data_IF_739158991675
#
_entry.id   IF_739158991675
#
_cell.length_a   1.000
_cell.length_b   1.000
_cell.length_c   1.000
_cell.angle_alpha   90.00
_cell.angle_beta   90.00
_cell.angle_gamma   90.00
#
_symmetry.space_group_name_H-M   'P 1'
#
loop_
_entity.id
_entity.type
_entity.pdbx_description
1 polymer ?
#
# COMPACT_ATOMS: atom_id res chain seq x y z
N UNK A 1 -13.99 -0.77 6.11
CA UNK A 1 -13.91 -0.65 7.54
C UNK A 1 -13.00 -0.63 8.32
N UNK A 2 -11.87 0.43 7.98
CA UNK A 2 -10.12 0.69 8.56
C UNK A 2 -10.12 0.41 10.43
N UNK A 3 -9.34 -0.37 10.89
CA UNK A 3 -9.34 -0.23 12.39
C UNK A 3 -8.51 0.54 12.41
N UNK A 4 -8.91 1.72 12.67
CA UNK A 4 -8.70 3.24 13.38
C UNK A 4 -8.73 2.78 14.72
N UNK A 5 -7.43 2.98 15.77
CA UNK A 5 -7.67 2.88 16.98
C UNK A 5 -7.37 4.87 17.78
N UNK A 6 -8.58 4.57 18.41
CA UNK A 6 -8.37 5.84 18.65
C UNK A 6 -7.03 6.32 19.75
N UNK A 7 -6.35 7.15 19.68
CA UNK A 7 -4.90 7.53 20.50
C UNK A 7 -5.17 8.93 21.26
N UNK A 8 -4.93 9.06 22.57
CA UNK A 8 -4.99 10.38 23.26
C UNK A 8 -3.42 10.91 23.28
N UNK A 9 -3.83 12.62 22.42
CA UNK A 9 -2.71 13.13 22.30
C UNK A 9 -1.94 13.80 23.97
N UNK A 10 -0.97 13.57 24.47
CA UNK A 10 0.48 13.59 25.52
C UNK A 10 -0.10 14.82 25.43
N UNK A 11 -0.94 15.62 26.44
CA UNK A 11 -0.76 17.11 26.80
C UNK A 11 -2.67 17.70 26.94
N UNK A 12 -3.16 16.57 26.52
CA UNK A 12 -4.56 17.56 27.02
C UNK A 12 -5.43 18.52 28.20
N UNK A 13 -4.79 18.87 29.05
CA UNK A 13 -5.58 19.92 30.10
C UNK A 13 -6.29 20.36 29.51
N UNK A 14 -6.91 19.93 28.29
CA UNK A 14 -7.81 21.12 27.50
C UNK A 14 -9.65 20.41 27.51
N UNK A 15 -9.77 20.94 27.78
CA UNK A 15 -11.80 20.81 27.85
C UNK A 15 -12.28 20.12 26.23
N UNK A 16 -11.76 20.37 25.48
CA UNK A 16 -11.53 20.02 23.77
C UNK A 16 -11.05 18.85 23.88
N UNK A 17 -11.49 17.44 24.50
CA UNK A 17 -10.76 15.94 23.92
C UNK A 17 -10.55 16.10 22.58
N UNK A 18 -9.49 16.00 21.35
CA UNK A 18 -9.03 15.46 20.52
C UNK A 18 -8.51 14.43 20.59
N UNK A 19 -9.50 13.50 20.34
CA UNK A 19 -9.11 12.16 19.62
C UNK A 19 -8.37 12.07 18.64
N UNK A 20 -7.27 11.58 18.00
CA UNK A 20 -6.36 11.26 17.07
C UNK A 20 -6.46 9.95 16.46
N UNK A 21 -6.93 9.64 15.31
CA UNK A 21 -7.23 8.20 14.80
C UNK A 21 -5.74 7.87 14.15
N UNK A 22 -5.11 7.27 14.73
CA UNK A 22 -3.79 6.50 14.37
C UNK A 22 -4.17 5.12 14.06
N UNK A 23 -3.38 4.64 12.32
CA UNK A 23 -3.13 3.48 12.18
C UNK A 23 -2.70 2.58 12.78
N UNK A 24 -2.93 0.99 13.28
CA UNK A 24 -2.38 0.28 14.23
C UNK A 24 -1.48 -0.74 13.20
N UNK A 25 -0.32 -0.14 13.45
CA UNK A 25 1.03 -1.20 12.77
C UNK A 25 1.82 -1.57 13.39
N UNK A 26 2.00 -3.44 13.44
CA UNK A 26 2.81 -3.80 14.19
C UNK A 26 3.90 -4.61 14.46
N UNK A 27 4.10 -4.23 12.94
CA UNK A 27 5.62 -5.32 12.30
C UNK A 27 5.58 -4.05 10.89
N UNK A 28 6.50 -4.53 9.77
CA UNK A 28 6.68 -4.34 8.30
C UNK A 28 6.16 -4.95 7.66
N UNK A 29 5.62 -5.94 7.90
CA UNK A 29 5.32 -6.54 7.41
C UNK A 29 3.39 -7.20 7.58
N UNK A 30 3.42 -6.00 8.59
CA UNK A 30 1.71 -6.07 9.24
C UNK A 30 0.44 -5.66 8.17
N UNK A 31 0.01 -6.36 7.74
CA UNK A 31 -1.25 -6.14 6.77
C UNK A 31 -2.95 -6.14 7.34
N UNK A 32 -2.61 -5.99 8.73
CA UNK A 32 -4.31 -6.11 9.13
C UNK A 32 -4.92 -4.74 9.22
N UNK A 33 -4.80 -3.67 8.32
CA UNK A 33 -5.38 -2.77 7.67
C UNK A 33 -6.35 -2.76 6.24
N UNK A 34 -5.49 -3.86 5.61
CA UNK A 34 -5.96 -4.39 4.05
C UNK A 34 -7.49 -5.18 4.11
N UNK A 35 -7.97 -5.08 3.28
CA UNK A 35 -9.35 -5.98 3.13
C UNK A 35 -8.72 -7.40 3.00
N UNK A 36 -9.15 -8.36 3.95
CA UNK A 36 -8.70 -9.55 4.08
C UNK A 36 -9.22 -10.17 2.30
N UNK A 37 -9.83 -10.04 2.06
CA UNK A 37 -10.18 -10.73 0.59
C UNK A 37 -9.04 -11.11 -0.22
N UNK A 38 -8.20 -9.48 -0.70
CA UNK A 38 -7.03 -9.43 -1.34
C UNK A 38 -6.29 -10.32 -0.35
N UNK A 39 -6.10 -10.77 0.95
CA UNK A 39 -4.90 -11.52 1.46
C UNK A 39 -5.21 -13.01 1.71
N UNK A 40 -6.78 -13.50 1.21
CA UNK A 40 -6.34 -14.95 1.47
C UNK A 40 -6.02 -15.49 -0.49
N UNK A 41 -5.71 -14.41 -1.62
CA UNK A 41 -5.22 -15.23 -2.48
C UNK A 41 -3.29 -15.51 -2.50
N UNK A 42 -3.32 -15.88 -3.49
CA UNK A 42 -1.86 -16.09 -2.92
C UNK A 42 -0.92 -14.77 -4.40
N UNK A 43 0.24 -14.36 -3.89
CA UNK A 43 0.66 -13.38 -4.67
C UNK A 43 1.08 -13.79 -5.56
N UNK A 44 0.47 -14.40 -6.91
CA UNK A 44 0.72 -14.80 -8.19
C UNK A 44 0.67 -13.41 -9.35
N UNK A 45 1.13 -13.74 -10.42
CA UNK A 45 0.93 -13.08 -11.43
C UNK A 45 0.19 -13.78 -12.24
N UNK A 46 -0.99 -13.51 -12.18
CA UNK A 46 -1.82 -14.35 -13.64
C UNK A 46 -1.00 -14.12 -14.67
N UNK A 47 -0.97 -15.87 -14.97
CA UNK A 47 0.16 -16.30 -16.50
C UNK A 47 -0.39 -15.55 -17.75
N UNK A 48 0.26 -15.32 -18.78
CA UNK A 48 0.36 -14.26 -19.71
C UNK A 48 -0.43 -15.44 -21.17
N UNK A 49 -1.65 -14.88 -21.63
CA UNK A 49 -1.63 -16.11 -22.73
C UNK A 49 -0.92 -15.83 -23.82
N UNK A 50 -0.23 -16.73 -24.77
CA UNK A 50 0.51 -16.88 -25.96
C UNK A 50 0.24 -15.69 -27.27
N UNK A 51 0.59 -15.18 -27.21
CA UNK A 51 0.12 -14.46 -28.52
C UNK A 51 -0.01 -12.84 -28.33
N UNK A 52 -0.38 -12.49 -26.96
CA UNK A 52 -0.58 -11.10 -27.00
C UNK A 52 -0.02 -10.40 -26.91
N UNK A 53 1.57 -10.18 -26.37
CA UNK A 53 2.97 -9.88 -26.28
C UNK A 53 3.34 -9.48 -27.59
N UNK A 54 3.12 -9.84 -28.90
CA UNK A 54 3.22 -9.95 -30.12
C UNK A 54 2.27 -8.97 -30.45
N UNK A 55 0.87 -8.62 -30.21
CA UNK A 55 0.30 -8.16 -30.74
C UNK A 55 -0.30 -6.82 -30.13
N UNK A 56 0.93 -6.36 -29.34
CA UNK A 56 1.27 -5.01 -28.34
C UNK A 56 2.27 -4.12 -28.93
N UNK A 57 2.36 -2.64 -29.02
CA UNK A 57 3.25 -2.19 -29.65
C UNK A 57 4.47 -1.72 -28.74
N UNK A 58 5.60 -2.28 -28.42
CA UNK A 58 6.41 -2.16 -27.23
C UNK A 58 7.20 -0.75 -27.53
N UNK A 59 7.27 0.23 -28.10
CA UNK A 59 7.80 0.98 -28.62
C UNK A 59 6.71 2.25 -27.71
N UNK A 60 5.64 1.68 -27.47
CA UNK A 60 4.94 2.85 -26.23
C UNK A 60 5.54 3.26 -25.05
N UNK A 61 5.85 2.06 -24.65
CA UNK A 61 6.93 1.63 -23.07
C UNK A 61 8.32 2.39 -23.31
N UNK A 62 8.55 2.57 -24.45
CA UNK A 62 9.60 3.23 -24.21
C UNK A 62 10.09 4.69 -23.46
N UNK A 63 10.56 5.02 -22.41
CA UNK A 63 11.27 5.73 -21.07
C UNK A 63 10.38 5.44 -20.22
N UNK A 64 9.61 4.35 -20.14
CA UNK A 64 8.66 4.25 -19.10
C UNK A 64 10.15 3.30 -17.23
N UNK A 65 10.75 3.50 -17.32
CA UNK A 65 11.85 2.75 -16.44
C UNK A 65 11.80 4.34 -15.64
N UNK A 66 11.47 4.48 -14.49
CA UNK A 66 11.86 5.12 -13.17
C UNK A 66 12.74 4.71 -12.10
N UNK A 67 14.01 5.39 -11.60
CA UNK A 67 14.23 5.07 -10.28
C UNK A 67 14.31 6.51 -9.66
N UNK A 68 13.98 6.24 -8.35
CA UNK A 68 14.37 7.93 -7.53
C UNK A 68 15.59 7.79 -7.35
N UNK A 69 16.13 9.12 -7.50
CA UNK A 69 17.58 9.41 -7.27
C UNK A 69 18.11 9.56 -5.73
N UNK A 70 16.79 9.15 -5.24
CA UNK A 70 17.52 9.04 -3.56
C UNK A 70 17.51 7.41 -3.23
N UNK A 71 17.32 6.87 -4.17
CA UNK A 71 17.52 5.20 -3.82
C UNK A 71 18.77 4.83 -4.83
N UNK A 72 19.70 5.82 -5.27
CA UNK A 72 20.73 5.31 -6.30
C UNK A 72 22.33 5.98 -5.15
N UNK A 73 21.90 5.09 -4.05
CA UNK A 73 23.30 5.53 -2.94
C UNK A 73 24.23 4.05 -3.08
#
# INVERSE_FOLDING_TARGET
>A
MGKGQLREEPGAGSPNHFFSVCISQKSNEDVSNFDPEFLKEEPILTPIEDGILAMINQEEFRNFSYTDPELES
#
